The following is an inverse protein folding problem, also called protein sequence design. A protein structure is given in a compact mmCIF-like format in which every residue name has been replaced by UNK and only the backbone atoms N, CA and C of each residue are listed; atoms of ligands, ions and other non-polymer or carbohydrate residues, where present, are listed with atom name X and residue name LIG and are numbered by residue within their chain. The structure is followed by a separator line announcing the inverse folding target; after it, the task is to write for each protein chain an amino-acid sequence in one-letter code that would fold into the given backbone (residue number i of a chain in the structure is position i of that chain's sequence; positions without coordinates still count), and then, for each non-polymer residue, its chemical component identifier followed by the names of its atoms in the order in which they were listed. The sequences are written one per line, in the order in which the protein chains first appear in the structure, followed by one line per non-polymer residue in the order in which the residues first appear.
data_IF_983285717905
#
_entry.id   IF_983285717905
#
_cell.length_a   1.000
_cell.length_b   1.000
_cell.length_c   1.000
_cell.angle_alpha   90.00
_cell.angle_beta   90.00
_cell.angle_gamma   90.00
#
_symmetry.space_group_name_H-M   'P 1'
#
loop_
_entity.id
_entity.type
_entity.pdbx_description
1 polymer ?
#
# COMPACT_ATOMS: atom_id res chain seq x y z
N UNK A 1 -30.93 -1.31 -6.37
CA UNK A 1 -29.83 -0.20 -6.79
C UNK A 1 -29.16 0.10 -5.36
N UNK A 2 -27.92 -0.09 -4.95
CA UNK A 2 -27.60 0.75 -4.13
C UNK A 2 -26.75 1.92 -4.64
N UNK A 3 -26.78 3.09 -3.53
CA UNK A 3 -26.36 4.25 -3.46
C UNK A 3 -25.10 4.55 -4.11
N UNK A 4 -23.44 3.71 -3.80
CA UNK A 4 -22.47 3.58 -4.29
C UNK A 4 -21.63 2.58 -4.60
N UNK A 5 -21.28 2.53 -5.91
CA UNK A 5 -20.23 1.33 -6.11
C UNK A 5 -19.24 1.66 -6.19
N UNK A 6 -17.76 1.45 -5.35
CA UNK A 6 -16.80 1.59 -6.15
C UNK A 6 -15.91 -0.05 -6.50
N UNK A 7 -14.96 0.42 -7.43
CA UNK A 7 -14.35 -0.25 -8.27
C UNK A 7 -12.91 -0.94 -7.67
N UNK A 8 -12.75 -2.00 -6.91
CA UNK A 8 -11.37 -1.94 -6.74
C UNK A 8 -11.34 -2.28 -5.11
N UNK A 9 -10.19 -3.40 -4.32
CA UNK A 9 -10.48 -2.82 -3.26
C UNK A 9 -8.76 -3.19 -2.31
N UNK A 10 -7.53 -1.95 -3.24
CA UNK A 10 -7.25 -1.39 -3.43
C UNK A 10 -7.04 -0.54 -2.24
N UNK A 11 -5.89 0.32 -2.00
CA UNK A 11 -5.53 1.34 -1.10
C UNK A 11 -6.24 2.28 -1.29
N UNK A 12 -6.43 3.12 -2.45
CA UNK A 12 -7.25 3.85 -2.70
C UNK A 12 -8.63 3.64 -2.84
N UNK A 13 -9.45 2.62 -3.08
CA UNK A 13 -10.58 2.21 -2.92
C UNK A 13 -10.99 2.12 -1.47
N UNK A 14 -10.06 1.53 -0.74
CA UNK A 14 -10.20 1.21 0.84
C UNK A 14 -10.49 2.68 1.22
N UNK A 15 -9.57 3.56 1.10
CA UNK A 15 -9.58 4.83 1.70
C UNK A 15 -11.18 5.81 1.37
N UNK A 16 -11.30 5.59 0.15
CA UNK A 16 -12.67 5.99 -0.43
C UNK A 16 -14.00 5.33 0.39
N UNK A 17 -13.41 3.96 0.30
CA UNK A 17 -14.72 3.64 0.94
C UNK A 17 -14.94 4.01 2.63
N UNK A 18 -13.62 3.97 3.52
CA UNK A 18 -14.10 5.05 4.89
C UNK A 18 -14.20 6.41 4.83
N UNK A 19 -13.59 6.67 3.89
CA UNK A 19 -14.55 8.60 3.44
C UNK A 19 -15.66 8.48 3.25
N UNK A 20 -16.20 7.79 2.63
CA UNK A 20 -17.76 7.39 2.25
C UNK A 20 -18.55 7.01 3.37
N UNK A 21 -17.90 6.17 4.20
CA UNK A 21 -18.73 5.64 5.26
C UNK A 21 -19.17 6.58 6.39
N UNK A 22 -18.38 8.07 6.45
CA UNK A 22 -19.14 8.85 7.17
C UNK A 22 -20.68 9.45 6.71
N UNK A 23 -20.89 9.22 5.56
CA UNK A 23 -22.20 9.47 5.19
C UNK A 23 -23.13 8.87 4.93
N UNK A 24 -24.56 8.92 5.31
CA UNK A 24 -25.61 8.08 5.33
C UNK A 24 -25.98 7.33 3.99
N UNK A 25 -25.22 6.28 2.91
CA UNK A 25 -25.57 5.76 1.72
C UNK A 25 -25.30 4.18 1.89
N UNK A 26 -25.80 3.43 1.02
CA UNK A 26 -25.33 2.00 0.77
C UNK A 26 -23.85 2.06 0.21
N UNK A 27 -23.13 1.71 0.39
CA UNK A 27 -21.72 1.66 -0.10
C UNK A 27 -21.31 0.41 -0.49
N UNK A 28 -20.94 -0.32 -1.98
CA UNK A 28 -20.63 -1.32 -1.94
C UNK A 28 -19.30 -1.64 -3.02
N UNK A 29 -18.66 -1.98 -2.24
CA UNK A 29 -17.07 -3.03 -2.89
C UNK A 29 -16.74 -3.58 -3.96
N UNK A 30 -16.52 -3.81 -5.02
CA UNK A 30 -16.41 -4.64 -5.89
C UNK A 30 -15.05 -4.70 -5.90
N UNK A 31 -14.69 -5.95 -5.67
CA UNK A 31 -12.97 -6.35 -6.14
C UNK A 31 -12.98 -7.74 -6.61
N UNK A 32 -12.05 -8.35 -8.06
CA UNK A 32 -11.88 -9.18 -8.68
C UNK A 32 -11.04 -10.17 -7.74
N UNK A 33 -10.24 -9.96 -6.70
CA UNK A 33 -9.52 -10.98 -6.31
C UNK A 33 -10.61 -11.72 -4.85
N UNK A 34 -9.74 -12.32 -4.35
CA UNK A 34 -10.58 -13.16 -2.56
C UNK A 34 -10.26 -12.11 -1.51
N UNK A 35 -9.76 -11.09 -1.63
CA UNK A 35 -9.40 -9.97 -0.40
C UNK A 35 -8.78 -8.78 -0.77
N UNK A 36 -9.21 -7.73 0.14
CA UNK A 36 -8.38 -6.59 -0.18
C UNK A 36 -6.86 -6.78 -0.40
N UNK A 37 -6.23 -5.40 -1.01
CA UNK A 37 -4.70 -5.61 -1.32
C UNK A 37 -4.27 -6.25 -2.07
N UNK A 38 -4.41 -6.47 -3.04
CA UNK A 38 -3.75 -7.93 -3.80
C UNK A 38 -3.68 -7.41 -5.18
N UNK A 39 -3.71 -6.49 -5.24
CA UNK A 39 -2.92 -5.68 -6.36
C UNK A 39 -1.60 -4.78 -6.13
N UNK A 40 -1.36 -3.68 -6.62
CA UNK A 40 -0.23 -2.82 -7.10
C UNK A 40 0.23 -2.45 -5.39
N UNK A 41 -1.04 -2.62 -4.77
CA UNK A 41 -0.51 -2.52 -2.98
C UNK A 41 0.07 -2.76 -2.36
N UNK A 42 -0.44 -4.08 -2.80
CA UNK A 42 0.82 -5.13 -1.89
C UNK A 42 2.06 -5.84 -2.41
N UNK A 43 2.90 -4.49 -3.18
CA UNK A 43 3.81 -4.26 -3.99
C UNK A 43 4.16 -3.91 -4.08
N UNK A 44 5.36 -2.73 -3.27
CA UNK A 44 5.30 -0.83 -3.45
C UNK A 44 6.80 -0.85 -2.47
N UNK A 45 7.69 0.12 -2.27
CA UNK A 45 8.52 0.70 -1.34
C UNK A 45 7.85 1.30 0.06
N UNK A 46 6.61 1.17 0.78
CA UNK A 46 6.22 0.77 1.40
C UNK A 46 6.18 2.44 2.29
N UNK A 47 6.56 3.38 1.33
CA UNK A 47 7.06 4.80 1.74
C UNK A 47 6.15 6.17 1.61
N UNK A 48 6.03 6.61 2.59
CA UNK A 48 5.15 8.15 3.06
C UNK A 48 5.70 9.07 2.17
N UNK A 49 5.85 8.95 1.56
CA UNK A 49 6.62 10.49 0.22
C UNK A 49 5.97 11.54 1.08
N UNK A 50 7.25 12.42 1.36
CA UNK A 50 7.03 14.14 2.20
C UNK A 50 6.31 15.42 1.04
N UNK A 51 6.46 14.60 -0.38
CA UNK A 51 5.83 15.66 -1.17
C UNK A 51 6.76 16.69 -1.96
N UNK A 52 8.03 16.69 -1.89
CA UNK A 52 9.01 17.53 -2.61
C UNK A 52 9.23 17.34 -4.17
N UNK A 53 8.59 15.95 -4.87
CA UNK A 53 9.51 15.35 -5.98
C UNK A 53 7.90 15.69 -7.17
N UNK A 54 6.83 15.45 -6.67
CA UNK A 54 5.81 15.63 -7.55
C UNK A 54 6.02 17.43 -8.13
N UNK A 55 5.67 17.55 -9.41
CA UNK A 55 5.53 18.62 -10.18
C UNK A 55 4.54 20.36 -9.52
N UNK A 56 5.09 20.99 -8.88
CA UNK A 56 4.59 22.07 -8.14
C UNK A 56 3.42 22.83 -8.66
N UNK A 57 1.94 22.62 -8.07
CA UNK A 57 0.55 22.82 -8.78
C UNK A 57 -0.10 22.00 -9.18
N UNK A 58 0.15 20.58 -9.15
CA UNK A 58 -0.42 19.43 -9.61
C UNK A 58 -1.04 18.57 -8.46
N UNK A 59 -2.18 18.09 -9.03
CA UNK A 59 -2.65 17.31 -8.36
C UNK A 59 -2.18 16.47 -7.35
N UNK A 60 -1.26 15.69 -7.53
CA UNK A 60 0.10 14.51 -7.43
C UNK A 60 0.42 15.18 -6.16
N UNK A 61 1.16 16.68 -6.52
CA UNK A 61 1.77 17.53 -5.46
C UNK A 61 1.09 17.73 -4.07
N UNK A 62 -0.44 18.00 -4.42
CA UNK A 62 -1.05 18.54 -3.70
C UNK A 62 -2.12 17.58 -2.71
N UNK A 63 -2.18 16.16 -2.91
CA UNK A 63 -2.93 14.96 -2.54
C UNK A 63 -1.37 13.97 -2.04
N UNK A 64 -0.43 14.49 -2.19
CA UNK A 64 1.08 13.97 -1.89
C UNK A 64 1.13 14.50 -0.43
N UNK A 65 1.53 15.62 -0.51
CA UNK A 65 1.75 16.99 1.25
C UNK A 65 0.51 16.59 1.84
N UNK A 66 -0.93 16.48 1.21
CA UNK A 66 -2.28 16.17 2.03
C UNK A 66 -2.15 15.26 2.96
N UNK A 67 -1.82 13.88 2.08
CA UNK A 67 -1.75 12.52 2.99
C UNK A 67 -0.66 12.25 3.38
N UNK A 68 0.48 12.59 3.21
CA UNK A 68 1.48 12.61 4.43
C UNK A 68 1.16 13.07 5.64
N UNK A 69 0.59 14.51 5.50
CA UNK A 69 0.31 14.54 6.87
C UNK A 69 -0.65 14.53 8.02
N UNK A 70 -2.02 13.84 6.88
CA UNK A 70 -2.58 12.95 7.97
C UNK A 70 -2.15 11.45 8.27
N UNK A 71 -1.14 10.90 7.82
CA UNK A 71 -1.01 9.59 7.99
C UNK A 71 -0.57 9.24 9.66
N UNK A 72 0.25 10.29 10.35
CA UNK A 72 0.36 9.69 12.03
C UNK A 72 -0.54 9.94 12.34
N UNK A 73 -2.28 10.55 12.28
CA UNK A 73 -3.46 10.54 12.56
C UNK A 73 -3.48 9.42 12.43
N UNK A 74 -4.57 8.76 11.33
CA UNK A 74 -4.62 7.99 10.61
C UNK A 74 -4.04 6.65 11.24
N UNK A 75 -2.63 6.43 11.42
CA UNK A 75 -2.20 5.48 12.13
C UNK A 75 -2.48 5.21 13.50
N UNK A 76 -2.63 6.49 14.40
CA UNK A 76 -3.75 6.07 15.52
C UNK A 76 -4.71 5.75 15.35
N UNK A 77 -5.38 6.48 14.80
CA UNK A 77 -7.34 6.12 14.90
C UNK A 77 -7.50 4.60 14.67
N UNK A 78 -6.57 4.39 13.53
CA UNK A 78 -6.90 2.75 12.96
C UNK A 78 -6.22 2.15 13.17
N UNK A 79 -4.85 2.22 14.14
CA UNK A 79 -4.20 1.04 14.75
C UNK A 79 -3.34 0.06 13.67
N UNK A 80 -2.47 0.81 13.26
CA UNK A 80 -1.68 0.12 12.19
C UNK A 80 -0.24 0.59 12.35
N UNK A 81 1.31 0.04 11.57
CA UNK A 81 2.21 0.23 12.00
C UNK A 81 2.64 1.08 10.73
N UNK A 82 2.80 2.46 11.20
CA UNK A 82 3.76 3.34 10.53
C UNK A 82 4.39 4.29 11.27
N UNK A 83 5.82 4.54 10.86
CA UNK A 83 6.70 5.27 11.76
C UNK A 83 7.42 6.86 10.46
N UNK A 84 7.61 7.94 11.25
CA UNK A 84 7.96 9.04 10.55
C UNK A 84 9.61 8.98 10.82
N UNK A 85 10.03 7.99 10.00
CA UNK A 85 11.62 8.02 9.37
C UNK A 85 12.20 9.10 9.24
N UNK A 86 11.58 9.59 8.01
CA UNK A 86 12.25 10.92 7.22
C UNK A 86 12.85 10.42 6.27
N UNK A 87 13.31 10.97 5.00
CA UNK A 87 14.12 10.84 3.61
C UNK A 87 15.43 11.50 3.71
N UNK A 88 16.05 10.83 2.92
CA UNK A 88 16.96 11.75 2.41
C UNK A 88 17.52 11.47 0.74
N UNK A 89 16.96 12.36 -0.02
CA UNK A 89 17.92 12.21 -1.30
C UNK A 89 19.09 12.93 -1.49
N UNK A 90 20.14 11.62 -1.84
CA UNK A 90 21.89 11.87 -1.93
C UNK A 90 21.90 12.58 -3.23
N UNK A 91 22.94 13.79 -2.65
CA UNK A 91 23.56 13.59 -3.83
C UNK A 91 25.03 13.26 -4.06
N UNK A 92 25.93 12.57 -4.73
CA UNK A 92 27.50 12.39 -5.01
C UNK A 92 28.28 13.56 -5.48
N UNK A 93 28.28 14.37 -6.22
CA UNK A 93 28.81 15.16 -6.88
C UNK A 93 28.31 16.70 -6.73
N UNK A 94 28.98 17.61 -6.17
CA UNK A 94 28.82 18.79 -6.40
C UNK A 94 28.42 19.32 -7.59
N UNK A 95 28.65 18.77 -8.69
CA UNK A 95 28.11 19.09 -9.96
C UNK A 95 26.76 18.94 -10.00
N UNK A 96 25.75 18.29 -9.27
CA UNK A 96 24.67 18.07 -8.99
C UNK A 96 23.86 18.56 -7.94
N UNK A 97 24.71 19.75 -7.42
CA UNK A 97 23.99 21.31 -6.32
C UNK A 97 22.93 21.62 -7.03
N UNK A 98 23.46 22.02 -8.45
CA UNK A 98 21.70 22.53 -8.71
C UNK A 98 20.67 22.32 -9.09
N UNK A 99 20.77 20.63 -9.57
CA UNK A 99 19.33 19.93 -9.27
C UNK A 99 18.78 19.22 -7.96
N UNK A 100 19.46 18.82 -6.87
CA UNK A 100 19.66 18.97 -5.48
C UNK A 100 18.75 20.78 -4.87
N UNK A 101 19.04 21.87 -5.05
CA UNK A 101 18.61 23.08 -5.22
C UNK A 101 17.13 23.05 -5.71
N UNK A 102 17.23 22.60 -6.72
CA UNK A 102 15.89 22.83 -7.84
C UNK A 102 14.47 21.91 -6.94
N UNK A 103 15.28 20.57 -6.20
CA UNK A 103 14.34 19.54 -6.16
C UNK A 103 13.75 20.55 -4.26
N UNK A 104 14.44 20.51 -3.74
CA UNK A 104 14.29 21.66 -2.50
C UNK A 104 13.63 22.50 -3.07
N UNK A 105 13.63 23.88 -3.59
CA UNK A 105 12.56 24.84 -4.11
C UNK A 105 11.35 24.30 -4.47
N UNK A 106 10.95 23.02 -5.56
CA UNK A 106 9.99 22.38 -5.54
C UNK A 106 9.21 21.88 -4.17
N UNK A 107 9.74 20.78 -3.40
CA UNK A 107 9.58 20.76 -2.32
C UNK A 107 8.83 22.12 -1.35
N UNK A 108 9.64 23.11 -0.74
CA UNK A 108 9.22 24.43 -0.16
C UNK A 108 7.98 24.87 -1.08
N UNK A 109 7.87 25.06 -2.54
CA UNK A 109 6.69 25.49 -3.22
C UNK A 109 5.67 24.29 -2.94
N UNK A 110 5.60 22.87 -2.70
CA UNK A 110 4.91 22.43 -2.14
C UNK A 110 3.98 22.35 -1.07
N UNK A 111 5.24 23.20 -0.39
CA UNK A 111 4.55 22.91 1.39
C UNK A 111 5.02 22.26 2.31
N UNK A 112 5.69 21.37 1.48
CA UNK A 112 6.76 20.11 2.59
C UNK A 112 7.32 20.68 3.87
N UNK A 113 7.16 20.42 4.92
CA UNK A 113 7.68 21.58 6.31
C UNK A 113 8.80 20.85 6.26
N UNK A 114 10.05 21.57 6.85
CA UNK A 114 11.07 21.21 7.84
C UNK A 114 12.30 20.86 6.83
N UNK A 115 12.15 21.03 5.15
CA UNK A 115 12.85 20.40 4.05
C UNK A 115 14.14 21.43 4.53
N UNK A 116 15.40 20.66 4.29
CA UNK A 116 16.65 20.96 4.72
C UNK A 116 17.89 20.24 3.94
N UNK A 117 18.61 20.98 3.64
CA UNK A 117 20.01 20.23 2.59
C UNK A 117 20.85 20.49 4.03
N UNK A 118 21.43 18.89 4.09
CA UNK A 118 22.28 18.54 5.15
C UNK A 118 23.90 18.55 4.40
N UNK A 119 24.68 18.68 4.68
CA UNK A 119 26.29 18.24 4.22
C UNK A 119 26.71 17.32 4.84
N UNK A 120 27.92 17.24 4.01
CA UNK A 120 28.59 15.46 4.36
C UNK A 120 28.78 15.36 6.42
N UNK A 121 29.11 16.55 6.79
CA UNK A 121 29.25 16.01 8.33
C UNK A 121 28.11 15.48 8.62
N UNK A 122 26.86 16.42 8.64
CA UNK A 122 25.44 15.88 9.32
C UNK A 122 25.28 14.87 8.68
N UNK A 123 25.42 14.18 7.33
CA UNK A 123 24.51 13.40 6.82
C UNK A 123 25.62 11.74 7.19
N UNK A 124 26.56 12.10 7.48
CA UNK A 124 27.39 10.92 7.91
C UNK A 124 26.80 10.60 9.43
N UNK A 125 26.76 11.56 10.08
CA UNK A 125 26.57 11.74 11.42
C UNK A 125 24.67 10.66 12.04
N UNK A 126 23.99 11.28 10.88
CA UNK A 126 22.46 10.76 10.58
C UNK A 126 22.16 9.31 10.14
N UNK A 127 22.96 8.96 9.02
CA UNK A 127 23.26 7.71 8.44
C UNK A 127 25.05 7.21 8.10
N UNK A 128 25.22 6.44 8.99
CA UNK A 128 26.93 5.88 8.79
C UNK A 128 27.08 5.29 7.63
N UNK A 129 26.12 4.72 7.54
CA UNK A 129 26.41 3.77 5.96
C UNK A 129 26.42 4.31 4.94
N UNK A 130 26.57 5.78 4.94
CA UNK A 130 25.92 6.14 3.35
C UNK A 130 27.47 6.30 2.92
N UNK A 131 27.39 6.52 1.65
CA UNK A 131 28.44 6.04 0.61
C UNK A 131 29.54 7.23 1.22
N UNK A 132 30.50 6.92 1.14
CA UNK A 132 32.20 7.57 1.14
C UNK A 132 31.96 9.11 -0.29
N UNK A 133 31.22 8.76 -1.07
CA UNK A 133 31.05 9.87 -1.83
C UNK A 133 30.17 10.61 -2.11
N UNK A 134 29.20 10.42 -1.33
CA UNK A 134 28.06 11.21 -0.78
C UNK A 134 28.54 12.59 -0.20
N UNK A 135 27.90 13.43 -0.89
CA UNK A 135 28.47 15.03 -0.80
C UNK A 135 27.58 15.89 0.12
N UNK A 136 26.37 15.80 -0.28
CA UNK A 136 25.03 15.99 0.49
C UNK A 136 23.82 15.74 0.48
N UNK A 137 22.64 15.85 0.91
CA UNK A 137 21.40 15.53 0.65
C UNK A 137 20.39 16.17 0.95
N UNK A 138 19.10 15.95 0.06
CA UNK A 138 18.31 16.65 0.41
C UNK A 138 17.26 15.93 1.76
N UNK A 139 17.00 16.41 3.13
CA UNK A 139 16.44 15.98 4.14
C UNK A 139 14.76 16.21 4.15
N UNK A 140 14.30 15.25 4.24
CA UNK A 140 12.76 15.44 4.41
C UNK A 140 11.98 14.95 5.62
N UNK A 141 11.44 15.33 7.05
CA UNK A 141 11.42 15.04 8.24
C UNK A 141 10.31 14.34 8.03
N UNK A 142 8.99 15.15 7.56
CA UNK A 142 7.96 14.43 7.40
C UNK A 142 7.59 13.17 6.37
N UNK A 143 8.52 12.94 5.79
CA UNK A 143 8.89 11.43 5.35
C UNK A 143 8.88 10.67 6.23
N UNK A 144 8.15 8.94 5.98
CA UNK A 144 7.80 8.01 6.97
C UNK A 144 7.84 6.54 5.84
N UNK A 145 7.77 5.63 6.73
CA UNK A 145 7.45 4.01 6.35
C UNK A 145 6.34 3.84 6.75
N UNK A 146 5.44 2.88 6.14
CA UNK A 146 4.00 2.46 6.55
C UNK A 146 4.33 0.94 6.06
N UNK A 147 3.30 0.10 6.83
CA UNK A 147 2.91 -1.23 6.44
C UNK A 147 1.86 -1.02 5.37
N UNK A 148 1.72 -1.33 4.04
CA UNK A 148 0.92 -1.38 3.07
C UNK A 148 -0.48 -1.94 3.15
N UNK A 149 -0.05 -3.37 3.73
CA UNK A 149 -1.34 -4.39 4.02
C UNK A 149 -2.00 -3.68 5.63
N UNK A 150 -1.93 -3.07 6.37
CA UNK A 150 -1.94 -2.94 7.86
C UNK A 150 -2.92 -1.44 7.57
N UNK A 151 -2.06 -0.66 6.49
CA UNK A 151 -3.02 0.40 6.35
C UNK A 151 -4.34 0.27 5.64
N UNK A 152 -3.82 -0.78 4.63
CA UNK A 152 -5.28 -1.14 3.84
C UNK A 152 -6.55 -1.99 4.53
N UNK A 153 -6.12 -2.94 5.18
CA UNK A 153 -6.99 -3.55 5.70
C UNK A 153 -7.40 -2.84 7.22
N UNK A 154 -6.96 -1.89 7.57
CA UNK A 154 -7.36 -1.09 8.76
C UNK A 154 -8.30 0.05 7.66
N UNK A 155 -8.42 0.31 6.99
CA UNK A 155 -9.38 1.23 6.33
C UNK A 155 -10.46 0.38 5.57
N UNK A 156 -10.44 -0.51 5.43
CA UNK A 156 -11.69 -1.67 4.71
C UNK A 156 -11.76 -2.08 5.73
N UNK A 157 -11.62 -2.93 7.22
CA UNK A 157 -12.54 -2.93 8.66
C UNK A 157 -12.96 -2.17 9.06
N UNK A 158 -12.53 -0.31 9.20
CA UNK A 158 -13.21 0.73 9.41
C UNK A 158 -14.11 1.26 8.40
N UNK A 159 -14.07 1.02 7.25
CA UNK A 159 -15.22 1.39 6.30
C UNK A 159 -16.45 -0.09 6.57
N UNK A 160 -16.03 -1.39 6.15
CA UNK A 160 -16.86 -2.27 7.19
C UNK A 160 -17.97 -2.35 8.40
N UNK A 161 -16.77 -2.21 8.85
CA UNK A 161 -18.03 -1.86 10.74
C UNK A 161 -18.82 -0.48 10.69
N UNK A 162 -18.49 0.82 9.87
CA UNK A 162 -19.28 1.67 9.09
C UNK A 162 -20.35 1.40 8.78
N UNK A 163 -20.47 0.04 8.51
CA UNK A 163 -21.87 -0.33 7.61
C UNK A 163 -21.25 -0.46 5.80
N UNK A 164 -20.09 -0.40 4.89
CA UNK A 164 -19.29 -1.07 3.83
C UNK A 164 -19.21 -1.74 3.64
N UNK A 165 -20.14 -2.27 2.36
CA UNK A 165 -20.35 -4.44 2.19
C UNK A 165 -18.81 -4.32 1.17
N UNK A 166 -18.58 -5.21 1.69
CA UNK A 166 -17.49 -5.53 0.34
C UNK A 166 -17.70 -7.51 -0.35
N UNK A 167 -17.37 -7.01 -1.84
CA UNK A 167 -18.01 -8.56 -2.70
C UNK A 167 -16.63 -8.96 -2.95
N UNK A 168 -15.67 -9.82 -2.85
CA UNK A 168 -14.82 -10.56 -3.42
C UNK A 168 -15.05 -11.46 -4.85
N UNK A 169 -14.28 -11.55 -5.57
CA UNK A 169 -14.20 -12.78 -6.58
C UNK A 169 -15.00 -12.33 -7.40
N UNK A 170 -15.01 -10.55 -7.80
CA UNK A 170 -16.16 -9.71 -8.59
C UNK A 170 -15.79 -8.92 -9.47
N UNK A 171 -15.01 -9.93 -10.51
CA UNK A 171 -14.22 -8.91 -11.43
C UNK A 171 -15.80 -8.41 -11.68
N UNK A 172 -15.21 -6.79 -12.51
CA UNK A 172 -15.92 -5.91 -12.90
C UNK A 172 -15.69 -6.19 -15.04
N UNK A 173 -17.18 -6.60 -15.53
CA UNK A 173 -16.95 -7.20 -16.97
C UNK A 173 -17.28 -5.61 -17.98
N UNK A 174 -18.32 -5.11 -17.54
CA UNK A 174 -19.09 -4.19 -18.14
C UNK A 174 -19.85 -3.38 -17.26
N UNK A 175 -19.80 -2.02 -17.64
CA UNK A 175 -20.47 -0.89 -17.18
C UNK A 175 -21.57 -0.34 -18.31
N UNK A 176 -22.94 -0.17 -17.75
CA UNK A 176 -23.69 0.42 -19.15
C UNK A 176 -24.41 1.71 -18.32
N UNK A 177 -24.61 2.75 -18.80
CA UNK A 177 -25.74 4.14 -18.44
C UNK A 177 -27.26 3.20 -18.61
N UNK A 178 -27.90 3.43 -17.26
CA UNK A 178 -29.26 3.03 -17.15
C UNK A 178 -30.25 4.62 -16.58
N UNK A 179 -31.25 4.20 -16.49
CA UNK A 179 -31.97 5.23 -16.12
C UNK A 179 -31.64 5.39 -14.75
N UNK A 180 -31.45 6.68 -13.85
CA UNK A 180 -31.08 7.25 -12.58
C UNK A 180 -30.05 6.74 -12.26
N UNK A 181 -28.86 5.91 -12.95
CA UNK A 181 -27.53 5.45 -12.57
C UNK A 181 -26.80 4.64 -13.47
N UNK A 182 -26.22 3.59 -13.33
CA UNK A 182 -25.62 2.42 -13.57
C UNK A 182 -25.50 1.31 -13.29
N UNK A 183 -25.52 0.12 -14.72
CA UNK A 183 -25.30 -1.22 -14.24
C UNK A 183 -23.98 -1.41 -14.38
N UNK A 184 -23.61 -1.84 -13.39
CA UNK A 184 -22.19 -2.88 -13.20
C UNK A 184 -22.43 -4.03 -13.48
N UNK A 185 -21.48 -5.07 -14.29
CA UNK A 185 -22.37 -6.50 -14.74
C UNK A 185 -20.63 -7.01 -14.20
N UNK A 186 -20.65 -7.81 -13.67
CA UNK A 186 -19.59 -8.96 -12.66
C UNK A 186 -19.48 -10.06 -12.84
N UNK A 187 -19.07 -10.93 -12.70
CA UNK A 187 -18.68 -12.18 -12.75
C UNK A 187 -19.92 -12.76 -12.13
N UNK A 188 -20.15 -12.21 -11.13
CA UNK A 188 -21.15 -13.07 -9.93
C UNK A 188 -22.69 -12.33 -10.12
N UNK A 189 -23.03 -10.90 -11.30
CA UNK A 189 -24.23 -10.76 -11.52
C UNK A 189 -23.96 -9.33 -11.64
N UNK A 190 -24.84 -8.92 -11.95
CA UNK A 190 -25.19 -7.04 -12.02
C UNK A 190 -25.08 -6.78 -10.85
N UNK A 191 -24.98 -5.53 -10.81
CA UNK A 191 -25.20 -4.40 -9.73
C UNK A 191 -25.88 -2.84 -10.28
N UNK A 192 -26.30 -2.77 -9.65
CA UNK A 192 -27.24 -1.01 -10.10
C UNK A 192 -26.91 -0.45 -8.89
N UNK A 193 -26.06 0.49 -9.55
CA UNK A 193 -25.99 2.15 -8.30
C UNK A 193 -26.21 3.39 -9.00
N UNK A 194 -26.35 4.49 -8.05
CA UNK A 194 -26.38 5.41 -8.84
C UNK A 194 -25.38 6.42 -8.65
N UNK A 195 -24.36 5.58 -8.05
CA UNK A 195 -22.61 6.86 -8.42
C UNK A 195 -22.17 4.98 -8.49
N UNK A 196 -21.06 5.08 -9.53
CA UNK A 196 -19.69 4.49 -9.79
C UNK A 196 -18.75 4.87 -9.31
N UNK A 197 -17.88 4.73 -8.40
CA UNK A 197 -16.18 5.07 -8.65
C UNK A 197 -15.01 4.04 -9.09
N UNK A 198 -14.20 4.29 -9.94
CA UNK A 198 -13.34 3.41 -10.64
C UNK A 198 -12.17 3.68 -9.73
N UNK A 199 -11.61 2.94 -9.23
CA UNK A 199 -10.26 2.68 -8.24
C UNK A 199 -9.71 1.58 -8.67
N UNK A 200 -9.91 0.89 -9.77
CA UNK A 200 -9.45 -0.06 -10.42
C UNK A 200 -7.82 -0.47 -10.95
N UNK A 201 -7.30 0.55 -9.92
CA UNK A 201 -5.69 0.60 -10.12
C UNK A 201 -5.16 0.04 -11.51
N UNK A 202 -4.30 -0.69 -12.03
CA UNK A 202 -3.88 -1.06 -13.46
C UNK A 202 -5.10 -1.29 -14.33
N UNK A 203 -6.06 -1.15 -13.95
CA UNK A 203 -7.11 -1.77 -15.15
C UNK A 203 -8.11 -0.26 -14.64
N UNK A 204 -7.82 0.48 -14.17
CA UNK A 204 -9.04 1.68 -13.85
C UNK A 204 -8.92 2.46 -15.77
N UNK A 205 -8.25 2.10 -16.68
CA UNK A 205 -8.02 2.50 -17.95
C UNK A 205 -9.25 1.75 -18.68
N UNK A 206 -9.24 0.53 -18.89
CA UNK A 206 -10.27 -0.85 -19.20
C UNK A 206 -11.43 0.36 -18.69
N UNK A 207 -11.65 0.23 -17.60
CA UNK A 207 -13.52 0.98 -17.00
C UNK A 207 -13.36 2.35 -17.77
N UNK A 208 -12.46 3.26 -17.54
CA UNK A 208 -12.79 4.26 -18.32
C UNK A 208 -13.34 4.27 -19.68
N UNK A 209 -12.47 3.56 -20.41
CA UNK A 209 -12.76 3.46 -22.11
C UNK A 209 -14.12 2.50 -22.07
N UNK A 210 -14.77 2.17 -20.94
CA UNK A 210 -16.38 2.00 -21.45
C UNK A 210 -16.74 2.59 -21.16
N UNK A 211 -16.90 4.01 -20.47
CA UNK A 211 -17.57 5.15 -20.44
C UNK A 211 -17.54 6.33 -20.79
N UNK A 212 -16.20 7.05 -20.83
CA UNK A 212 -15.69 7.80 -21.29
C UNK A 212 -15.57 7.88 -23.04
N UNK A 213 -15.64 9.36 -23.59
CA UNK A 213 -15.24 9.80 -24.88
C UNK A 213 -14.29 9.65 -25.20
N UNK A 214 -13.12 9.89 -24.23
CA UNK A 214 -11.84 9.81 -24.93
C UNK A 214 -11.67 8.27 -24.22
N UNK A 215 -9.69 8.19 -24.63
CA UNK A 215 -8.79 6.82 -24.31
C UNK A 215 -8.09 7.26 -22.85
N UNK A 216 -8.14 6.27 -22.39
CA UNK A 216 -6.67 6.21 -21.29
C UNK A 216 -5.78 5.00 -21.39
N UNK A 217 -4.59 5.19 -21.53
CA UNK A 217 -3.87 3.73 -21.28
C UNK A 217 -3.16 3.53 -20.23
N UNK A 218 -3.34 2.69 -19.12
CA UNK A 218 -2.42 2.61 -18.39
C UNK A 218 -0.92 1.48 -18.61
N UNK A 219 0.37 1.95 -18.38
CA UNK A 219 0.92 1.56 -18.87
C UNK A 219 1.81 0.38 -17.57
N UNK A 220 2.07 -0.70 -17.40
CA UNK A 220 2.48 -1.10 -16.33
C UNK A 220 3.85 -0.75 -16.17
N UNK A 221 4.41 -0.42 -14.91
CA UNK A 221 5.72 0.28 -14.64
C UNK A 221 6.27 -0.39 -13.67
N UNK A 222 6.93 -1.82 -13.68
CA UNK A 222 7.28 -2.87 -12.67
C UNK A 222 8.88 -2.08 -11.89
N UNK A 223 8.57 -3.09 -10.82
CA UNK A 223 9.60 -2.24 -9.85
C UNK A 223 10.27 -3.66 -9.37
N UNK A 224 11.56 -4.14 -9.36
CA UNK A 224 11.84 -5.40 -8.95
C UNK A 224 12.22 -4.67 -7.67
N UNK A 225 12.63 -6.10 -6.61
CA UNK A 225 13.21 -5.39 -5.05
C UNK A 225 13.41 -7.19 -4.23
N UNK A 226 14.60 -6.76 -3.76
CA UNK A 226 14.98 -7.27 -2.76
C UNK A 226 14.14 -7.16 -1.02
N UNK A 227 13.56 -7.91 -0.48
CA UNK A 227 13.55 -7.85 0.85
C UNK A 227 14.61 -8.62 2.05
N UNK A 228 15.29 -8.13 2.70
CA UNK A 228 16.27 -8.28 3.55
C UNK A 228 15.76 -8.56 4.71
N UNK A 229 16.60 -9.80 5.47
CA UNK A 229 15.36 -10.28 6.81
C UNK A 229 15.63 -9.26 7.95
N UNK A 230 15.00 -9.64 9.17
CA UNK A 230 14.77 -8.65 10.23
C UNK A 230 16.09 -8.06 10.85
N UNK A 231 17.31 -9.11 10.90
CA UNK A 231 17.94 -9.35 11.04
C UNK A 231 19.26 -7.88 10.33
N UNK A 232 18.70 -6.86 9.96
CA UNK A 232 18.91 -6.01 9.38
C UNK A 232 18.67 -4.65 9.78
N UNK A 233 18.18 -4.66 10.62
CA UNK A 233 16.96 -3.66 11.43
C UNK A 233 18.14 -2.59 12.25
N UNK A 234 18.08 -1.69 11.65
CA UNK A 234 18.48 -0.36 11.92
C UNK A 234 19.72 -0.27 11.10
N UNK A 235 19.96 -0.94 9.65
CA UNK A 235 21.01 -0.53 9.19
C UNK A 235 21.42 0.42 8.26
N UNK A 236 19.59 1.10 7.71
CA UNK A 236 19.55 2.45 7.51
C UNK A 236 18.59 3.12 8.39
N UNK A 237 18.17 4.11 9.16
CA UNK A 237 17.49 4.84 10.16
C UNK A 237 16.36 4.97 9.15
N UNK A 238 16.76 6.54 8.15
CA UNK A 238 15.90 6.78 6.98
C UNK A 238 15.87 6.06 5.79
N UNK A 239 14.71 6.83 5.07
CA UNK A 239 14.85 6.39 3.11
C UNK A 239 15.70 6.99 2.86
N UNK A 240 16.47 6.21 1.99
CA UNK A 240 17.68 6.47 1.24
C UNK A 240 17.07 6.19 -0.27
N UNK A 241 16.66 7.62 -0.79
CA UNK A 241 16.87 8.11 -2.35
C UNK A 241 18.17 8.34 -2.81
N UNK A 242 18.55 7.98 -3.94
CA UNK A 242 19.37 8.59 -4.84
C UNK A 242 19.10 9.98 -5.76
N UNK A 243 19.73 11.20 -6.01
CA UNK A 243 19.92 11.88 -6.61
C UNK A 243 19.37 11.69 -8.12
N UNK A 244 18.75 11.93 -8.86
CA UNK A 244 18.90 11.66 -10.49
C UNK A 244 19.98 12.24 -10.84
N UNK A 245 21.12 11.64 -11.70
CA UNK A 245 22.47 12.38 -11.91
C UNK A 245 22.96 11.48 -13.04
N UNK A 246 24.05 11.53 -13.71
CA UNK A 246 25.34 11.22 -14.63
C UNK A 246 24.42 9.67 -14.74
N UNK A 247 24.32 8.78 -13.42
CA UNK A 247 24.19 7.59 -13.88
C UNK A 247 22.32 6.60 -14.21
N UNK A 248 21.54 7.89 -14.11
CA UNK A 248 19.82 8.10 -14.02
C UNK A 248 19.25 7.76 -12.35
N UNK A 249 18.14 7.59 -12.67
CA UNK A 249 17.61 7.15 -11.16
C UNK A 249 18.38 6.26 -10.10
N UNK A 250 18.94 6.50 -8.89
CA UNK A 250 19.21 5.57 -8.19
C UNK A 250 18.43 4.37 -7.86
N UNK A 251 18.75 2.94 -7.40
CA UNK A 251 17.65 2.78 -6.67
C UNK A 251 17.47 3.00 -4.86
N UNK A 252 16.56 2.67 -4.17
CA UNK A 252 16.40 3.39 -3.04
C UNK A 252 17.07 1.76 -1.89
N UNK A 253 17.41 2.79 -0.64
CA UNK A 253 17.62 1.76 0.80
C UNK A 253 16.42 2.29 1.36
N UNK A 254 15.68 1.25 1.96
CA UNK A 254 14.85 2.12 3.07
C UNK A 254 14.63 0.54 4.14
N UNK A 255 14.54 1.18 5.62
CA UNK A 255 13.77 -0.06 6.60
C UNK A 255 12.42 0.60 6.72
N UNK A 256 11.57 -1.10 6.77
CA UNK A 256 10.38 -1.05 6.79
C UNK A 256 9.83 -1.25 8.46
N UNK A 257 8.98 -0.46 8.72
CA UNK A 257 7.80 -1.08 10.21
C UNK A 257 8.33 -2.13 10.72
N UNK A 258 8.53 -3.19 10.13
CA UNK A 258 8.49 -4.61 10.50
C UNK A 258 10.11 -5.12 10.83
N UNK A 259 11.14 -4.26 10.82
CA UNK A 259 12.32 -4.20 10.83
C UNK A 259 13.47 -5.06 9.58
N UNK A 260 12.74 -5.06 8.65
CA UNK A 260 13.69 -5.71 7.36
C UNK A 260 14.09 -4.26 6.56
N UNK A 261 14.95 -4.70 5.95
CA UNK A 261 15.14 -3.40 5.20
C UNK A 261 15.23 -4.02 3.04
N UNK A 262 14.22 -2.93 2.59
CA UNK A 262 13.67 -3.25 1.01
C UNK A 262 14.87 -2.50 0.64
N UNK A 263 15.20 -3.07 -0.80
CA UNK A 263 16.19 -2.57 -1.80
C UNK A 263 15.44 -2.65 -3.14
N UNK A 264 15.41 -1.08 -3.55
CA UNK A 264 14.96 -1.56 -5.08
C UNK A 264 14.32 -0.32 -5.15
N UNK A 265 12.94 0.00 -5.81
CA UNK A 265 12.81 -0.65 -6.77
C UNK A 265 13.90 -0.21 -8.40
N UNK A 266 13.69 -1.49 -9.87
CA UNK A 266 13.59 -0.85 -11.08
C UNK A 266 12.39 -0.42 -11.60
N UNK A 267 12.32 0.43 -12.67
CA UNK A 267 11.44 1.40 -13.33
C UNK A 267 11.16 0.60 -14.39
N UNK A 268 10.60 -0.32 -15.10
CA UNK A 268 10.27 -1.01 -16.54
C UNK A 268 9.17 -0.89 -17.20
N UNK A 269 8.85 -0.44 -18.03
CA UNK A 269 7.97 0.01 -18.44
C UNK A 269 7.78 -1.93 -19.33
N UNK A 270 6.39 -2.27 -19.09
CA UNK A 270 5.86 -3.71 -19.99
C UNK A 270 4.55 -3.26 -20.34
N UNK A 271 3.79 -4.65 -21.04
CA UNK A 271 2.67 -4.53 -21.84
C UNK A 271 1.46 -5.31 -20.74
N UNK A 272 2.47 -6.33 -20.31
CA UNK A 272 1.53 -7.47 -19.03
C UNK A 272 0.88 -6.78 -18.23
N UNK A 273 -0.02 -6.81 -17.40
CA UNK A 273 -0.63 -6.30 -16.26
C UNK A 273 -0.69 -7.47 -15.50
N UNK A 274 -0.55 -8.49 -15.46
CA UNK A 274 -0.32 -9.37 -14.58
C UNK A 274 1.29 -9.90 -14.76
N UNK A 275 2.46 -8.88 -14.76
CA UNK A 275 3.51 -9.34 -14.97
C UNK A 275 4.59 -8.78 -14.01
N UNK A 276 3.80 -9.69 -12.60
CA UNK A 276 4.47 -9.70 -11.51
C UNK A 276 5.54 -9.99 -10.89
N UNK A 277 6.72 -11.22 -11.50
CA UNK A 277 7.25 -11.91 -11.83
C UNK A 277 8.91 -11.17 -12.05
N UNK A 278 9.84 -10.87 -10.94
CA UNK A 278 11.01 -10.41 -10.69
C UNK A 278 11.65 -10.89 -12.42
N UNK A 279 12.73 -10.46 -12.39
CA UNK A 279 13.28 -10.64 -13.45
C UNK A 279 15.26 -10.90 -13.31
N UNK A 280 15.69 -11.79 -13.78
CA UNK A 280 17.24 -11.56 -13.78
C UNK A 280 17.90 -10.68 -13.87
N UNK A 281 17.25 -10.02 -15.50
CA UNK A 281 18.23 -8.00 -15.34
C UNK A 281 17.39 -7.29 -14.35
N UNK A 282 16.22 -7.42 -13.66
CA UNK A 282 15.75 -6.30 -12.63
C UNK A 282 15.86 -6.70 -11.65
N UNK A 283 16.84 -7.65 -11.08
CA UNK A 283 17.06 -7.83 -9.92
C UNK A 283 18.97 -7.86 -9.96
N UNK A 284 19.48 -7.72 -11.01
CA UNK A 284 20.74 -7.43 -11.33
C UNK A 284 21.21 -5.94 -11.46
N UNK A 285 20.22 -5.17 -12.20
CA UNK A 285 20.20 -3.51 -12.04
C UNK A 285 20.38 -3.07 -10.89
N UNK A 286 19.27 -4.19 -9.56
CA UNK A 286 18.97 -3.71 -8.52
C UNK A 286 20.49 -3.79 -7.86
N UNK A 287 21.21 -4.90 -7.55
CA UNK A 287 22.19 -4.93 -7.40
C UNK A 287 23.46 -4.62 -7.91
N UNK A 288 23.37 -3.82 -8.68
CA UNK A 288 24.47 -3.18 -9.50
C UNK A 288 24.18 -1.61 -8.78
N UNK A 289 23.10 -1.48 -8.64
CA UNK A 289 23.22 -0.04 -8.36
C UNK A 289 22.53 0.46 -6.72
N UNK A 290 22.20 -0.68 -5.70
CA UNK A 290 21.81 -0.09 -4.39
C UNK A 290 23.48 0.29 -3.73
N UNK A 291 24.47 -0.50 -4.10
CA UNK A 291 25.85 0.81 -3.39
C UNK A 291 26.29 1.80 -3.68
N UNK A 292 25.62 2.39 -4.58
CA UNK A 292 26.03 3.79 -5.40
C UNK A 292 25.36 4.78 -3.40
N UNK A 293 24.52 5.04 -3.10
CA UNK A 293 23.97 5.93 -2.30
C UNK A 293 24.40 5.04 -0.93
N UNK A 294 24.29 3.93 -0.68
CA UNK A 294 24.52 3.48 0.77
C UNK A 294 25.77 2.29 0.44
N UNK A 295 26.85 2.01 1.19
CA UNK A 295 27.89 1.29 1.69
C UNK A 295 27.41 -0.01 2.19
N UNK A 296 28.10 -0.85 1.55
CA UNK A 296 27.83 -2.41 2.61
C UNK A 296 26.54 -2.89 2.38
N UNK A 297 25.37 -2.66 1.08
CA UNK A 297 23.80 -3.24 1.58
C UNK A 297 23.94 -4.33 1.50
N UNK A 298 23.23 -5.29 2.90
CA UNK A 298 24.21 -6.60 2.84
C UNK A 298 23.09 -7.95 2.44
N UNK A 299 23.05 -7.72 0.98
CA UNK A 299 22.23 -8.42 0.24
C UNK A 299 22.25 -9.61 0.60
N UNK A 300 22.94 -10.41 0.75
CA UNK A 300 23.13 -12.25 1.32
C UNK A 300 22.40 -11.99 2.29
N UNK A 301 21.64 -11.27 3.18
CA UNK A 301 20.09 -11.09 4.12
C UNK A 301 19.29 -11.24 3.29
N UNK A 302 18.81 -11.56 1.70
CA UNK A 302 18.17 -11.66 1.40
C UNK A 302 16.97 -12.56 1.51
N UNK A 303 15.60 -12.61 1.85
CA UNK A 303 14.90 -13.85 2.46
C UNK A 303 13.71 -13.92 1.04
N UNK A 304 13.59 -12.39 0.59
CA UNK A 304 12.36 -12.78 -0.65
C UNK A 304 13.50 -11.88 -1.79
N UNK A 305 12.69 -11.74 -3.25
CA UNK A 305 12.51 -10.94 -4.01
C UNK A 305 11.03 -10.17 -4.42
N UNK A 306 10.35 -9.71 -4.74
CA UNK A 306 9.11 -9.56 -5.51
C UNK A 306 9.24 -8.38 -6.55
N UNK A 307 8.40 -8.06 -7.28
CA UNK A 307 8.07 -6.98 -7.85
C UNK A 307 6.35 -6.49 -8.27
N UNK A 308 6.69 -5.50 -8.40
CA UNK A 308 5.24 -4.77 -7.92
C UNK A 308 4.74 -3.28 -9.49
N UNK A 309 3.83 -3.83 -10.17
CA UNK A 309 3.54 -2.68 -11.14
C UNK A 309 3.00 -1.41 -10.46
N UNK A 310 3.40 -0.24 -11.26
CA UNK A 310 2.85 0.73 -10.67
C UNK A 310 1.71 1.44 -12.52
N UNK A 311 0.74 1.05 -11.82
CA UNK A 311 -0.05 2.17 -12.95
C UNK A 311 0.24 3.72 -13.63
N UNK A 312 1.02 3.57 -13.98
CA UNK A 312 1.81 4.80 -14.92
C UNK A 312 1.02 5.01 -15.98
N UNK A 313 0.94 6.48 -16.10
CA UNK A 313 -0.18 7.26 -17.18
C UNK A 313 0.97 8.30 -17.88
N UNK A 314 0.95 8.65 -18.97
CA UNK A 314 2.00 9.59 -19.99
C UNK A 314 2.17 10.88 -19.24
N UNK A 315 0.83 11.37 -19.06
CA UNK A 315 0.79 12.69 -18.74
C UNK A 315 1.42 12.64 -17.20
N UNK A 316 1.80 11.92 -16.46
CA UNK A 316 2.52 11.33 -14.64
C UNK A 316 1.58 12.29 -14.32
N UNK A 317 0.27 12.15 -13.88
CA UNK A 317 -0.76 12.66 -13.23
C UNK A 317 -1.58 11.77 -12.21
N UNK A 318 -2.34 12.17 -11.25
CA UNK A 318 -3.58 11.50 -10.95
C UNK A 318 -5.04 12.21 -12.09
N UNK A 319 -5.70 10.98 -12.02
CA UNK A 319 -7.00 11.07 -12.89
C UNK A 319 -8.00 10.92 -11.74
N UNK A 320 -8.07 12.30 -11.47
CA UNK A 320 -9.64 12.13 -10.50
C UNK A 320 -10.62 12.99 -10.62
N UNK A 321 -11.99 12.73 -10.72
CA UNK A 321 -12.82 13.50 -11.08
C UNK A 321 -14.54 12.49 -11.51
N UNK A 322 -15.70 13.51 -11.74
CA UNK A 322 -16.64 12.87 -12.15
C UNK A 322 -16.11 13.13 -13.90
N UNK A 323 -16.69 12.37 -14.88
CA UNK A 323 -16.29 12.34 -16.53
C UNK A 323 -17.70 11.78 -16.69
N UNK A 324 -18.27 11.30 -16.46
CA UNK A 324 -19.47 11.19 -16.63
C UNK A 324 -21.30 11.38 -15.62
N UNK A 325 -21.89 12.10 -15.66
CA UNK A 325 -23.09 12.02 -14.50
C UNK A 325 -22.92 11.13 -13.48
N UNK A 326 -22.57 10.65 -12.46
CA UNK A 326 -22.47 10.07 -11.36
C UNK A 326 -21.37 8.67 -11.76
N UNK A 327 -20.76 8.84 -12.48
CA UNK A 327 -19.00 8.28 -12.86
C UNK A 327 -17.84 8.99 -12.53
N UNK A 328 -17.37 8.10 -11.53
CA UNK A 328 -15.92 9.11 -10.63
C UNK A 328 -15.20 8.68 -10.94
N UNK A 329 -13.56 8.36 -11.56
CA UNK A 329 -12.42 8.08 -12.04
C UNK A 329 -12.00 8.46 -10.52
N UNK A 330 -10.93 7.80 -10.05
CA UNK A 330 -9.95 7.74 -9.76
C UNK A 330 -8.73 6.25 -10.20
N UNK A 331 -8.29 7.29 -11.43
CA UNK A 331 -7.20 6.22 -12.55
C UNK A 331 -5.68 6.74 -12.48
N UNK A 332 -4.92 6.50 -12.92
CA UNK A 332 -3.66 6.71 -12.98
C UNK A 332 -3.11 6.59 -11.56
N UNK A 333 -3.17 6.42 -10.84
CA UNK A 333 -2.46 6.46 -9.42
C UNK A 333 -1.10 5.48 -9.39
N UNK A 334 -0.20 6.41 -9.41
CA UNK A 334 1.07 5.85 -9.49
C UNK A 334 1.63 6.42 -8.22
N UNK A 335 2.94 6.40 -8.28
CA UNK A 335 3.81 6.71 -7.05
C UNK A 335 3.55 8.41 -6.94
N UNK A 336 3.19 8.93 -6.22
CA UNK A 336 2.94 8.64 -4.53
C UNK A 336 1.59 8.37 -4.13
N UNK A 337 0.73 7.14 -5.14
CA UNK A 337 -0.60 6.94 -4.34
C UNK A 337 -0.65 6.51 -2.90
N UNK A 338 0.38 5.67 -2.86
CA UNK A 338 0.11 5.57 -0.66
C UNK A 338 0.02 6.02 -0.48
N UNK A 339 1.24 6.89 -0.28
CA UNK A 339 1.10 8.39 0.55
C UNK A 339 -0.25 9.58 0.70
N UNK A 340 -0.57 9.13 -0.58
CA UNK A 340 -1.85 10.40 -1.09
C UNK A 340 -3.23 9.64 -0.71
N UNK A 341 -3.09 8.49 -0.64
CA UNK A 341 -4.23 7.82 -0.30
C UNK A 341 -5.70 8.02 0.59
N UNK A 342 -5.06 8.67 2.13
CA UNK A 342 -5.95 9.54 2.64
C UNK A 342 -6.40 10.70 2.17
N UNK A 343 -5.47 11.73 1.28
CA UNK A 343 -6.47 12.67 0.89
C UNK A 343 -7.17 12.20 -0.60
N UNK A 344 -6.77 11.24 -1.39
CA UNK A 344 -7.48 11.01 -2.32
C UNK A 344 -9.18 10.26 -1.73
N UNK A 345 -8.99 9.72 -0.84
CA UNK A 345 -10.34 9.30 -0.01
C UNK A 345 -11.13 10.53 0.04
N UNK A 346 -10.58 11.25 0.70
CA UNK A 346 -11.48 12.41 1.10
C UNK A 346 -11.98 13.11 0.07
N UNK A 347 -11.10 13.31 -1.00
CA UNK A 347 -10.97 14.44 -2.25
C UNK A 347 -12.32 13.42 -3.19
N UNK A 348 -12.39 12.15 -3.31
CA UNK A 348 -13.26 11.46 -4.02
C UNK A 348 -14.39 11.40 -3.44
N UNK A 349 -14.56 10.98 -1.88
CA UNK A 349 -15.90 11.24 -0.85
C UNK A 349 -16.60 12.67 -1.25
N UNK A 350 -15.68 13.88 -1.28
CA UNK A 350 -15.92 14.73 -1.20
C UNK A 350 -16.86 14.99 -2.81
N UNK A 351 -16.36 14.74 -4.14
CA UNK A 351 -17.30 14.57 -5.31
C UNK A 351 -18.61 13.64 -5.44
N UNK A 352 -18.43 12.26 -5.11
CA UNK A 352 -19.77 12.07 -4.17
C UNK A 352 -20.91 12.72 -3.66
N UNK A 353 -20.14 13.22 -2.33
CA UNK A 353 -21.29 13.55 -1.54
C UNK A 353 -21.81 14.79 -2.31
N UNK A 354 -20.77 15.29 -3.14
CA UNK A 354 -22.08 16.77 -3.73
C UNK A 354 -23.31 15.85 -4.69
N UNK A 355 -22.45 15.03 -5.98
CA UNK A 355 -23.59 14.34 -6.47
C UNK A 355 -24.88 13.73 -6.02
N UNK A 356 -24.90 13.37 -5.24
CA UNK A 356 -25.82 12.77 -3.78
C UNK A 356 -26.27 13.49 -3.03
N UNK A 357 -25.86 14.64 -2.93
CA UNK A 357 -26.31 14.98 -1.50
C UNK A 357 -26.79 14.52 -0.27
N UNK A 358 -25.27 13.62 0.22
CA UNK A 358 -25.09 12.81 1.17
C UNK A 358 -25.20 13.51 2.76
N UNK A 359 -26.02 13.60 3.16
CA UNK A 359 -26.13 13.97 5.04
C UNK A 359 -25.16 12.78 5.72
N UNK A 360 -24.30 13.73 6.32
CA UNK A 360 -23.35 13.52 7.60
C UNK A 360 -24.13 12.61 8.15
N UNK A 361 -23.63 11.19 8.52
CA UNK A 361 -24.02 9.99 9.58
C UNK A 361 -23.23 9.86 11.10
N UNK A 362 -23.43 10.78 11.90
CA UNK A 362 -23.08 10.71 13.68
C UNK A 362 -23.14 9.57 13.96
N UNK A 363 -22.96 8.10 13.40
CA UNK A 363 -23.13 7.15 14.35
C UNK A 363 -21.47 6.65 13.53
N UNK A 364 -21.23 7.60 12.29
CA UNK A 364 -19.99 7.24 12.02
C UNK A 364 -18.90 7.08 13.38
N UNK A 365 -18.20 5.54 13.91
CA UNK A 365 -17.11 5.23 14.43
C UNK A 365 -15.17 5.31 13.68
N UNK A 366 -14.92 6.44 13.91
CA UNK A 366 -13.60 6.41 13.27
C UNK A 366 -12.31 5.72 13.62
N UNK A 367 -12.96 5.19 15.05
CA UNK A 367 -11.65 4.44 15.44
C UNK A 367 -11.65 2.82 15.21
N UNK A 368 -10.22 1.91 15.09
CA UNK A 368 -10.11 0.59 14.88
C UNK A 368 -9.47 0.34 15.96
N UNK A 369 -9.45 -0.99 16.34
CA UNK A 369 -8.21 -1.77 17.32
C UNK A 369 -7.91 -2.86 16.21
N UNK A 370 -6.64 -2.40 15.75
CA UNK A 370 -5.81 -3.60 15.53
C UNK A 370 -5.53 -5.18 15.63
N UNK A 371 -4.79 -5.78 15.09
CA UNK A 371 -4.81 -7.17 15.84
C UNK A 371 -3.73 -7.20 16.56
N UNK A 372 -4.14 -7.63 17.60
CA UNK A 372 -3.06 -7.87 18.89
C UNK A 372 -1.75 -8.66 18.66
N UNK A 373 -0.51 -7.76 18.73
CA UNK A 373 0.57 -8.43 18.79
C UNK A 373 1.09 -8.87 20.05
N UNK A 374 1.29 -10.05 20.64
CA UNK A 374 1.70 -10.16 21.79
C UNK A 374 3.26 -10.08 22.47
N UNK A 375 3.99 -9.81 21.34
CA UNK A 375 4.93 -9.36 21.79
C UNK A 375 5.56 -7.94 22.18
N UNK A 376 4.51 -7.06 22.08
CA UNK A 376 4.33 -5.66 22.64
C UNK A 376 3.95 -5.66 24.01
N UNK A 377 3.24 -6.87 24.28
CA UNK A 377 2.98 -7.06 25.99
C UNK A 377 4.01 -7.13 26.96
N UNK A 378 4.52 -7.02 28.03
CA UNK A 378 5.29 -7.48 29.00
C UNK A 378 4.73 -8.93 29.50
N UNK A 379 5.59 -9.35 30.42
CA UNK A 379 5.54 -10.56 30.92
C UNK A 379 4.26 -10.79 31.55
N UNK A 380 3.68 -10.10 32.31
CA UNK A 380 2.61 -10.28 33.29
C UNK A 380 1.45 -9.82 32.15
N UNK A 381 1.25 -9.16 31.60
CA UNK A 381 -0.24 -8.95 30.28
C UNK A 381 -0.44 -9.92 29.59
N UNK A 382 1.38 -10.65 28.98
CA UNK A 382 0.49 -11.85 27.82
C UNK A 382 0.65 -12.76 28.88
N UNK A 383 0.92 -13.17 29.88
CA UNK A 383 0.71 -14.60 30.66
C UNK A 383 -1.03 -14.07 30.81
N UNK A 384 -1.63 -12.97 31.47
CA UNK A 384 -2.90 -12.73 31.53
C UNK A 384 -3.79 -13.12 30.19
N UNK A 385 -2.92 -12.64 29.12
CA UNK A 385 -3.70 -12.89 27.95
C UNK A 385 -3.80 -14.38 28.00
N UNK A 386 -2.37 -15.04 27.48
CA UNK A 386 -3.14 -16.72 27.77
C UNK A 386 -3.69 -17.43 28.67
N UNK A 387 -3.92 -16.97 29.78
CA UNK A 387 -4.63 -17.30 30.30
C UNK A 387 -6.59 -16.96 29.93
N UNK A 388 -6.22 -15.90 29.54
CA UNK A 388 -7.75 -15.73 28.85
C UNK A 388 -8.53 -16.25 27.81
N UNK A 389 -6.90 -16.25 26.66
CA UNK A 389 -7.25 -16.60 25.37
C UNK A 389 -5.79 -17.50 25.24
N UNK A 390 -5.99 -19.17 25.37
CA UNK A 390 -4.97 -20.24 25.35
C UNK A 390 -4.21 -20.33 24.06
N UNK A 391 -5.02 -19.86 22.55
CA UNK A 391 -4.26 -19.78 21.33
C UNK A 391 -3.26 -18.61 21.09
N UNK A 392 -3.17 -17.51 22.02
CA UNK A 392 -2.03 -17.17 22.18
C UNK A 392 -0.84 -17.39 23.00
N UNK A 393 -1.00 -18.66 23.66
CA UNK A 393 -0.21 -19.18 23.94
C UNK A 393 1.26 -20.16 22.77
N UNK A 394 -0.14 -20.43 21.69
CA UNK A 394 1.05 -21.63 20.53
C UNK A 394 1.39 -20.60 19.85
N UNK A 395 3.08 -20.78 19.63
CA UNK A 395 3.35 -19.94 18.28
C UNK A 395 3.10 -21.01 17.22
N UNK A 396 2.96 -20.63 15.71
CA UNK A 396 3.13 -20.63 14.95
C UNK A 396 4.01 -20.80 13.71
N UNK A 397 3.86 -19.40 13.69
CA UNK A 397 4.73 -19.06 12.73
C UNK A 397 6.26 -18.66 13.72
N UNK A 398 7.37 -19.56 13.63
CA UNK A 398 8.91 -19.16 14.54
C UNK A 398 9.50 -17.98 13.65
N UNK A 399 9.54 -17.83 12.84
CA UNK A 399 10.46 -16.58 12.40
C UNK A 399 9.96 -15.35 12.51
N UNK A 400 8.47 -15.26 12.65
CA UNK A 400 7.93 -13.94 13.02
C UNK A 400 7.29 -13.87 14.51
N UNK A 401 6.91 -14.81 14.93
CA UNK A 401 6.84 -15.54 16.26
C UNK A 401 5.00 -14.95 16.63
N UNK A 402 5.00 -15.36 15.69
CA UNK A 402 3.23 -15.34 15.40
C UNK A 402 2.65 -16.60 15.75
N UNK A 403 1.95 -15.97 16.75
CA UNK A 403 0.53 -17.49 17.53
C UNK A 403 -0.73 -17.53 16.80
N UNK A 404 -1.08 -18.59 17.19
CA UNK A 404 -2.23 -19.19 16.60
C UNK A 404 -3.60 -18.21 16.99
N UNK A 405 -3.52 -17.47 18.17
CA UNK A 405 -4.31 -16.07 18.85
C UNK A 405 -4.52 -15.03 17.45
N UNK A 406 -3.49 -14.29 16.50
CA UNK A 406 -3.55 -13.65 15.98
C UNK A 406 -3.72 -14.01 14.54
N UNK A 407 -3.79 -15.23 14.32
CA UNK A 407 -4.45 -16.09 13.17
C UNK A 407 -5.54 -16.10 13.23
N UNK A 408 -6.67 -16.85 13.99
CA UNK A 408 -7.89 -16.43 14.57
C UNK A 408 -8.22 -15.38 14.61
N UNK A 409 -7.85 -14.46 15.05
CA UNK A 409 -7.96 -12.84 14.71
C UNK A 409 -8.09 -12.51 13.52
N UNK A 410 -6.98 -12.60 12.75
CA UNK A 410 -6.93 -12.39 11.34
C UNK A 410 -8.33 -12.78 10.29
N UNK A 411 -8.58 -13.83 10.43
CA UNK A 411 -10.01 -14.86 9.93
C UNK A 411 -11.04 -14.17 10.62
N UNK A 412 -11.25 -14.15 11.83
CA UNK A 412 -12.51 -13.85 12.16
C UNK A 412 -13.15 -12.59 11.57
N UNK A 413 -12.34 -11.03 11.81
CA UNK A 413 -12.20 -10.20 11.22
C UNK A 413 -13.33 -9.54 9.71
N UNK A 414 -13.38 -8.29 9.67
CA UNK A 414 -14.41 -8.16 8.49
C UNK A 414 -13.86 -7.05 7.58
N UNK A 415 -13.23 -7.08 6.70
CA UNK A 415 -12.82 -8.01 6.17
C UNK A 415 -11.90 -9.10 7.00
N UNK A 416 -12.04 -10.24 6.66
CA UNK A 416 -11.48 -11.73 7.35
C UNK A 416 -10.22 -12.60 5.96
N UNK A 417 -9.41 -12.55 6.55
CA UNK A 417 -8.53 -13.25 5.29
C UNK A 417 -9.25 -14.71 5.15
N UNK A 418 -9.05 -15.52 4.28
CA UNK A 418 -9.90 -16.79 3.65
C UNK A 418 -8.58 -17.66 3.07
N UNK A 419 -7.58 -17.37 2.76
CA UNK A 419 -6.03 -17.76 1.89
C UNK A 419 -4.81 -17.86 3.13
N UNK A 420 -3.89 -18.59 3.17
CA UNK A 420 -2.92 -18.34 3.78
C UNK A 420 -1.87 -16.55 2.78
N UNK A 421 -1.99 -16.19 2.10
CA UNK A 421 -1.41 -15.04 1.63
C UNK A 421 -2.53 -14.15 2.43
N UNK A 422 -3.76 -14.33 2.70
CA UNK A 422 -4.59 -13.44 3.07
C UNK A 422 -3.96 -13.29 4.88
N UNK A 423 -3.78 -14.19 5.28
CA UNK A 423 -3.45 -14.20 6.82
C UNK A 423 -1.79 -13.90 6.82
N UNK A 424 -0.73 -14.01 5.98
CA UNK A 424 0.77 -13.74 6.00
C UNK A 424 0.31 -12.21 5.85
N UNK A 425 -0.97 -11.33 4.91
CA UNK A 425 -0.61 -9.61 4.66
C UNK A 425 -1.28 -9.30 6.25
N UNK A 426 -1.93 -9.90 7.13
CA UNK A 426 -2.68 -9.58 8.58
C UNK A 426 -1.40 -9.57 9.46
N UNK A 427 -1.08 -10.60 9.60
CA UNK A 427 -0.23 -11.06 10.67
C UNK A 427 1.39 -11.60 10.24
N UNK A 428 1.67 -11.20 9.14
CA UNK A 428 3.18 -11.84 8.93
C UNK A 428 3.18 -12.99 9.07
N UNK A 429 2.95 -14.29 9.47
CA UNK A 429 2.64 -15.45 9.12
C UNK A 429 3.12 -16.21 7.65
N UNK A 430 4.39 -16.94 8.04
CA UNK A 430 4.99 -17.19 6.53
C UNK A 430 5.78 -16.05 5.80
N UNK A 431 5.82 -14.31 6.25
CA UNK A 431 6.91 -13.88 5.96
C UNK A 431 8.47 -13.47 6.04
N UNK A 432 8.85 -14.72 7.46
CA UNK A 432 10.00 -14.39 7.62
C UNK A 432 11.02 -15.27 6.79
N UNK A 433 12.38 -15.49 6.99
CA UNK A 433 13.34 -16.46 6.50
C UNK A 433 12.77 -17.56 5.49
N UNK A 434 11.89 -18.34 6.32
CA UNK A 434 11.40 -19.64 5.80
C UNK A 434 10.08 -19.56 4.70
N UNK A 435 9.63 -18.18 4.80
CA UNK A 435 9.04 -18.18 3.61
C UNK A 435 7.92 -18.78 3.66
N UNK A 436 6.96 -19.01 4.78
CA UNK A 436 6.05 -20.21 5.12
C UNK A 436 6.76 -21.61 5.07
N UNK A 437 7.60 -21.80 4.57
CA UNK A 437 8.03 -23.45 4.91
C UNK A 437 7.69 -24.31 5.72
N UNK A 438 7.69 -24.08 7.14
CA UNK A 438 7.48 -24.57 8.13
C UNK A 438 5.94 -24.14 8.39
N UNK A 439 5.26 -23.35 8.76
CA UNK A 439 4.10 -22.63 9.11
C UNK A 439 3.33 -22.68 8.40
N UNK A 440 2.56 -23.03 7.24
CA UNK A 440 2.23 -23.31 5.84
C UNK A 440 1.01 -24.27 7.01
N UNK A 441 1.40 -25.73 6.59
CA UNK A 441 0.32 -26.83 7.10
C UNK A 441 -0.32 -26.72 8.33
N UNK A 442 0.37 -25.85 9.21
CA UNK A 442 -0.71 -25.25 10.98
C UNK A 442 -1.54 -24.26 10.11
N UNK A 443 -0.91 -23.23 9.37
CA UNK A 443 -2.05 -22.07 9.33
C UNK A 443 -3.37 -22.76 7.96
N UNK A 444 -3.15 -23.58 7.45
CA UNK A 444 -3.88 -24.38 6.66
C UNK A 444 -5.00 -25.00 7.36
N UNK A 445 -4.83 -25.61 8.41
CA UNK A 445 -5.03 -26.48 9.55
C UNK A 445 -6.66 -25.28 10.65
N UNK A 446 -5.61 -24.36 11.13
CA UNK A 446 -6.34 -23.18 11.50
C UNK A 446 -7.93 -22.29 10.54
N UNK A 447 -6.88 -22.32 9.49
CA UNK A 447 -8.19 -21.85 7.93
C UNK A 447 -9.36 -22.78 7.96
N UNK A 448 -8.68 -23.81 7.62
CA UNK A 448 -10.36 -25.31 7.64
C UNK A 448 -11.06 -25.06 8.45
N UNK A 449 -10.38 -25.20 9.70
CA UNK A 449 -10.85 -25.16 10.97
C UNK A 449 -11.95 -24.09 11.22
N UNK A 450 -11.12 -22.80 10.92
CA UNK A 450 -12.25 -21.17 11.36
C UNK A 450 -13.25 -21.23 10.74
N UNK A 451 -12.78 -21.67 9.13
CA UNK A 451 -13.89 -21.56 7.82
C UNK A 451 -15.07 -22.49 7.68
N UNK A 452 -14.75 -23.62 8.46
CA UNK A 452 -15.88 -24.73 8.46
C UNK A 452 -15.81 -25.70 7.14
N UNK A 453 -14.25 -25.58 6.37
CA UNK A 453 -14.03 -26.29 5.23
C UNK A 453 -12.95 -27.16 5.40
N UNK A 454 -13.27 -27.94 4.26
CA UNK A 454 -12.22 -29.22 4.11
C UNK A 454 -10.56 -28.87 3.44
N UNK A 455 -9.70 -29.07 4.19
CA UNK A 455 -8.29 -28.18 3.95
C UNK A 455 -7.95 -27.78 2.40
N UNK A 456 -8.18 -29.19 1.65
CA UNK A 456 -8.10 -29.13 -0.13
C UNK A 456 -8.58 -27.92 -0.60
N UNK A 457 -9.61 -27.15 -0.20
CA UNK A 457 -10.53 -26.02 -0.39
C UNK A 457 -9.54 -25.02 0.19
N UNK A 458 -8.70 -24.50 0.74
CA UNK A 458 -7.73 -23.72 1.20
C UNK A 458 -6.55 -23.70 0.06
N UNK A 459 -7.03 -22.16 -0.53
CA UNK A 459 -6.15 -21.69 -0.95
C UNK A 459 -4.78 -20.51 -0.66
N UNK A 460 -3.77 -20.81 -1.51
CA UNK A 460 -2.59 -20.02 -1.28
C UNK A 460 -2.64 -18.92 -1.52
N UNK A 461 -3.32 -17.93 -2.53
CA UNK A 461 -4.07 -16.90 -2.72
C UNK A 461 -5.51 -16.76 -3.85
N UNK A 462 -6.46 -17.32 -3.44
CA UNK A 462 -7.72 -17.26 -4.30
C UNK A 462 -7.71 -18.87 -5.47
N UNK A 463 -8.62 -18.94 -5.98
CA UNK A 463 -9.11 -19.25 -7.24
C UNK A 463 -7.47 -20.03 -7.97
N UNK A 464 -6.94 -21.06 -8.38
CA UNK A 464 -6.42 -21.38 -9.09
C UNK A 464 -4.95 -21.73 -8.30
N UNK A 465 -5.00 -21.72 -6.95
CA UNK A 465 -3.47 -21.07 -6.08
C UNK A 465 -3.30 -22.44 -4.91
N UNK A 466 -4.17 -23.57 -5.36
CA UNK A 466 -4.67 -24.93 -4.72
C UNK A 466 -3.39 -25.23 -4.08
N UNK A 467 -2.86 -26.10 -3.03
CA UNK A 467 -2.01 -26.56 -2.76
C UNK A 467 -2.35 -27.74 -2.06
N UNK A 468 -2.73 -28.34 -2.13
CA UNK A 468 -3.19 -30.21 -2.00
C UNK A 468 -4.10 -30.86 -2.90
#
# INVERSE_FOLDING_TARGET
MVDIVIIGAGVSGCAIARELSRYKADVLVLEREEDVCCGTTKANSAIVHAGYDAANGSLMAKLNVAGSLLMPELARELDFAYEQNGSLVVMMSEEDRPALNKLYANGVANGVEGLRIVERDELVAMEPNISDEAVAALYAPTGGIVCPFGLTFALAENAAHNGVKFQFDSEVTNIEKIDGGWKVSTVKGDVEAKVVVNAAGLYSDKLHNMVADDNMTIIPRRGDYFLLDHTTQGFVSNTIFQLPGKYGKGVLVAPTVHGNTIVGPTAIDIEDKEGTSTTQAGLDDVRAKCGMAVKNVPLRQTITSFAGLRAHEARHEFFIGEIKPGFVDCAAIESPGLSSSPAIGRMVAGIVKNILGLEVDLSFDPRRKGILDPKTLDNEAHAALIKENPAYGTVICRCETVTEGEIIDAIRRTPGARSLDGVKRRVRAGMGRCQGGFCSPRVMEILARELGVDQSAITKAGAGSELI
#
